data_IF_962808434552
#
_entry.id   IF_962808434552
#
_cell.length_a   1.000
_cell.length_b   1.000
_cell.length_c   1.000
_cell.angle_alpha   90.00
_cell.angle_beta   90.00
_cell.angle_gamma   90.00
#
_symmetry.space_group_name_H-M   'P 1'
#
loop_
_entity.id
_entity.type
_entity.pdbx_description
1 polymer ?
#
# COMPACT_ATOMS: atom_id res chain seq x y z
N UNK A 1 19.15 13.53 -21.43
CA UNK A 1 19.85 14.10 -22.75
C UNK A 1 20.79 13.13 -22.72
N UNK A 2 21.11 12.40 -21.75
CA UNK A 2 22.22 10.98 -21.51
C UNK A 2 21.92 9.98 -22.66
N UNK A 3 20.88 9.72 -21.88
CA UNK A 3 19.93 8.37 -22.32
C UNK A 3 19.96 8.31 -24.23
N UNK A 4 19.28 9.27 -24.66
CA UNK A 4 19.05 9.90 -26.00
C UNK A 4 20.67 9.60 -27.01
N UNK A 5 21.50 10.38 -26.14
CA UNK A 5 23.18 9.75 -26.64
C UNK A 5 23.52 8.95 -26.79
N UNK A 6 23.27 7.79 -25.77
CA UNK A 6 23.29 6.44 -25.45
C UNK A 6 22.97 6.01 -26.82
N UNK A 7 20.98 5.88 -26.81
CA UNK A 7 20.80 4.98 -27.94
C UNK A 7 20.78 5.49 -29.51
N UNK A 8 22.05 6.55 -29.55
CA UNK A 8 22.02 6.91 -30.84
C UNK A 8 23.60 6.13 -31.28
N UNK A 9 24.05 5.33 -30.39
CA UNK A 9 25.02 4.37 -30.98
C UNK A 9 24.75 2.85 -30.60
N UNK A 10 23.92 2.30 -30.24
CA UNK A 10 23.13 1.04 -30.04
C UNK A 10 22.48 0.59 -31.27
N UNK A 11 22.24 -1.12 -31.23
CA UNK A 11 21.67 -1.38 -32.47
C UNK A 11 20.63 -1.48 -31.87
N UNK A 12 19.33 -2.20 -33.43
CA UNK A 12 17.91 -2.13 -33.33
C UNK A 12 17.55 -3.16 -31.40
N UNK A 13 17.95 -4.35 -31.94
CA UNK A 13 18.15 -5.12 -30.94
C UNK A 13 18.23 -4.34 -29.27
N UNK A 14 19.81 -4.00 -29.11
CA UNK A 14 19.79 -3.67 -28.05
C UNK A 14 19.04 -2.00 -27.69
N UNK A 15 18.26 -1.74 -28.61
CA UNK A 15 17.46 -0.40 -27.88
C UNK A 15 16.47 -1.02 -27.46
N UNK A 16 16.15 -2.21 -28.40
CA UNK A 16 14.66 -2.83 -27.33
C UNK A 16 15.08 -3.01 -26.20
N UNK A 17 15.74 -4.01 -26.03
CA UNK A 17 16.01 -4.63 -24.95
C UNK A 17 16.63 -3.54 -23.83
N UNK A 18 16.89 -2.28 -23.82
CA UNK A 18 17.35 -1.20 -23.00
C UNK A 18 15.68 -0.56 -22.58
N UNK A 19 14.98 -0.25 -23.71
CA UNK A 19 13.44 0.51 -23.60
C UNK A 19 12.67 -0.75 -22.46
N UNK A 20 12.82 -2.11 -22.55
CA UNK A 20 12.17 -3.26 -22.13
C UNK A 20 12.96 -2.97 -20.72
N UNK A 21 14.06 -3.34 -20.42
CA UNK A 21 14.63 -2.61 -18.90
C UNK A 21 14.14 -1.85 -18.64
N UNK A 22 14.35 -0.68 -19.00
CA UNK A 22 13.71 0.63 -18.33
C UNK A 22 12.56 0.11 -17.76
N UNK A 23 11.54 -0.15 -18.62
CA UNK A 23 10.16 -0.28 -18.15
C UNK A 23 9.66 -1.53 -17.54
N UNK A 24 10.74 -2.46 -17.24
CA UNK A 24 10.68 -3.46 -16.58
C UNK A 24 10.65 -2.93 -15.08
N UNK A 25 12.17 -2.09 -14.74
CA UNK A 25 12.41 -1.48 -13.87
C UNK A 25 11.32 -0.62 -13.42
N UNK A 26 10.55 0.30 -13.98
CA UNK A 26 9.59 1.33 -13.38
C UNK A 26 8.55 0.28 -13.09
N UNK A 27 8.24 -0.55 -13.69
CA UNK A 27 6.79 -1.11 -13.42
C UNK A 27 7.45 -1.74 -11.70
N UNK A 28 8.79 -2.75 -11.83
CA UNK A 28 8.86 -3.33 -10.69
C UNK A 28 9.23 -2.08 -9.37
N UNK A 29 9.57 -0.74 -9.88
CA UNK A 29 9.41 0.67 -8.52
C UNK A 29 8.51 0.62 -8.02
N UNK A 30 7.47 0.66 -9.15
CA UNK A 30 6.05 1.20 -8.75
C UNK A 30 5.35 0.09 -7.62
N UNK A 31 5.12 -1.08 -8.42
CA UNK A 31 5.00 -2.02 -7.38
C UNK A 31 5.42 -2.38 -5.81
N UNK A 32 6.68 -2.11 -5.96
CA UNK A 32 7.38 -1.94 -4.56
C UNK A 32 6.55 -0.89 -4.00
N UNK A 33 7.05 -0.01 -4.47
CA UNK A 33 6.64 1.71 -4.11
C UNK A 33 4.99 1.11 -3.64
N UNK A 34 4.21 0.85 -3.84
CA UNK A 34 2.50 0.67 -3.45
C UNK A 34 3.03 -0.44 -2.42
N UNK A 35 3.47 -1.36 -2.51
CA UNK A 35 3.73 -2.34 -1.22
C UNK A 35 3.99 -1.99 0.14
N UNK A 36 4.82 -0.66 -0.32
CA UNK A 36 5.77 -0.07 0.69
C UNK A 36 4.53 0.95 1.46
N UNK A 37 4.13 1.78 0.85
CA UNK A 37 3.13 2.59 0.84
C UNK A 37 1.92 2.22 1.47
N UNK A 38 1.45 1.05 1.01
CA UNK A 38 0.32 0.09 1.88
C UNK A 38 0.79 -0.28 3.17
N UNK A 39 1.61 -1.00 3.55
CA UNK A 39 2.72 -1.51 4.79
C UNK A 39 2.42 0.00 5.85
N UNK A 40 2.65 0.72 4.99
CA UNK A 40 3.13 2.04 6.10
C UNK A 40 1.75 2.66 6.55
N UNK A 41 0.76 2.42 5.50
CA UNK A 41 -0.69 2.55 5.83
C UNK A 41 -1.44 2.16 7.10
N UNK A 42 -1.15 0.49 6.84
CA UNK A 42 -1.63 -0.18 7.61
C UNK A 42 -1.04 0.35 8.83
N UNK A 43 0.70 0.36 9.45
CA UNK A 43 0.82 0.74 10.31
C UNK A 43 0.57 2.06 10.65
N UNK A 44 0.56 3.14 10.24
CA UNK A 44 -0.57 3.86 10.77
C UNK A 44 -1.63 3.95 11.38
N UNK A 45 -2.83 3.02 10.85
CA UNK A 45 -3.58 3.21 11.38
C UNK A 45 -3.55 2.01 12.38
N UNK A 46 -2.91 1.27 12.64
CA UNK A 46 -3.01 0.48 13.85
C UNK A 46 -2.28 1.52 15.24
N UNK A 47 -1.65 1.84 14.64
CA UNK A 47 -0.91 3.02 16.07
C UNK A 47 -1.91 3.84 16.14
N UNK A 48 -2.77 4.38 15.08
CA UNK A 48 -4.01 5.26 15.68
C UNK A 48 -5.01 4.29 16.54
N UNK A 49 -5.10 3.09 16.21
CA UNK A 49 -5.90 1.78 16.93
C UNK A 49 -5.87 2.11 18.32
N UNK A 50 -4.23 2.14 18.27
CA UNK A 50 -3.81 1.39 19.51
C UNK A 50 -3.14 2.72 20.49
N UNK A 51 -3.07 3.71 19.93
CA UNK A 51 -3.59 5.39 21.12
C UNK A 51 -5.00 5.31 21.07
N UNK A 52 -6.07 5.04 20.27
CA UNK A 52 -7.19 5.99 20.90
C UNK A 52 -7.73 4.90 21.47
N UNK A 53 -7.63 3.54 21.43
CA UNK A 53 -8.00 2.90 22.28
C UNK A 53 -7.24 2.20 23.50
N UNK A 54 -6.07 2.35 24.06
CA UNK A 54 -4.80 1.81 24.31
C UNK A 54 -4.35 0.49 24.26
N UNK A 55 -4.88 0.18 22.97
CA UNK A 55 -4.71 -1.25 22.87
C UNK A 55 -3.13 -1.93 21.92
N UNK A 56 -2.55 -3.00 21.22
CA UNK A 56 -1.60 -3.56 20.91
C UNK A 56 -1.73 -3.39 19.48
N UNK A 57 -1.05 -2.51 18.70
CA UNK A 57 -1.14 -2.39 17.07
C UNK A 57 -0.77 -3.31 16.82
N UNK A 58 0.36 -4.67 17.16
CA UNK A 58 0.30 -5.75 16.29
C UNK A 58 -0.97 -6.61 16.17
N UNK A 59 -2.04 -6.02 16.84
CA UNK A 59 -3.03 -7.42 16.76
C UNK A 59 -4.06 -7.14 15.84
N UNK A 60 -3.74 -5.65 15.26
CA UNK A 60 -4.65 -5.44 14.69
C UNK A 60 -4.13 -5.37 13.19
N UNK A 61 -2.86 -5.41 12.92
CA UNK A 61 -1.81 -5.53 11.83
C UNK A 61 -2.76 -6.40 10.41
N UNK A 62 -2.43 -7.97 11.40
CA UNK A 62 -2.88 -9.14 10.77
C UNK A 62 -4.54 -8.72 9.52
N UNK A 63 -5.45 -8.03 10.55
CA UNK A 63 -7.01 -7.58 9.98
C UNK A 63 -6.78 -6.37 8.97
N UNK A 64 -5.97 -5.62 9.26
CA UNK A 64 -5.59 -4.44 8.40
C UNK A 64 -5.30 -5.06 6.92
N UNK A 65 -4.48 -5.99 6.59
CA UNK A 65 -3.76 -6.40 5.78
C UNK A 65 -4.22 -7.40 4.57
N UNK A 66 -5.76 -7.57 5.45
CA UNK A 66 -6.68 -7.94 4.65
C UNK A 66 -7.65 -7.22 4.23
N UNK A 67 -7.42 -5.70 4.59
CA UNK A 67 -8.24 -4.89 3.74
C UNK A 67 -7.92 -3.79 2.44
N UNK A 68 -8.75 -3.65 1.36
CA UNK A 68 -8.39 -2.73 0.69
C UNK A 68 -7.76 -1.36 0.76
N UNK A 69 -6.55 -0.72 0.02
CA UNK A 69 -6.00 0.51 0.74
C UNK A 69 -7.24 1.48 0.90
N UNK A 70 -8.04 1.94 -0.22
CA UNK A 70 -9.47 2.53 -0.14
C UNK A 70 -10.37 2.37 1.16
N UNK A 71 -10.40 0.89 1.71
CA UNK A 71 -11.00 0.62 2.94
C UNK A 71 -10.31 0.99 4.46
N UNK A 72 -9.40 0.93 4.38
CA UNK A 72 -7.60 1.32 4.99
C UNK A 72 -7.97 3.23 5.30
N UNK A 73 -8.59 3.96 4.26
CA UNK A 73 -8.53 5.00 4.19
C UNK A 73 -9.66 5.34 4.61
N UNK A 74 -10.84 5.14 4.66
CA UNK A 74 -11.95 4.82 5.26
C UNK A 74 -11.99 4.47 6.40
N UNK A 75 -11.16 3.40 7.06
CA UNK A 75 -11.19 3.36 8.71
C UNK A 75 -10.69 4.37 9.20
N UNK A 76 -9.93 5.06 8.50
CA UNK A 76 -8.48 6.40 9.04
C UNK A 76 -9.83 7.52 9.29
N UNK A 77 -10.50 7.29 8.54
CA UNK A 77 -11.14 9.05 8.69
C UNK A 77 -12.67 8.15 10.14
N UNK A 78 -12.88 7.17 9.23
CA UNK A 78 -14.41 6.52 10.62
C UNK A 78 -13.81 6.50 12.08
N UNK A 79 -12.28 6.07 12.21
CA UNK A 79 -11.47 5.66 13.39
C UNK A 79 -11.76 7.20 14.50
N UNK A 80 -11.71 8.60 14.08
CA UNK A 80 -12.43 9.37 14.33
C UNK A 80 -13.85 9.38 15.08
N UNK A 81 -14.72 8.69 14.32
CA UNK A 81 -16.20 8.82 15.10
C UNK A 81 -16.03 7.65 15.90
N UNK A 82 -15.29 6.88 15.82
CA UNK A 82 -15.29 4.99 16.91
C UNK A 82 -15.03 5.63 18.47
N UNK A 83 -16.47 5.23 18.79
CA UNK A 83 -15.80 5.54 20.58
C UNK A 83 -15.51 3.89 21.13
N UNK A 84 -15.62 2.92 20.71
CA UNK A 84 -14.72 1.76 21.05
C UNK A 84 -14.39 0.78 20.09
N UNK A 85 -13.37 -0.36 20.95
CA UNK A 85 -12.69 -1.13 19.60
C UNK A 85 -13.88 -2.11 18.71
N UNK A 86 -14.81 -2.36 19.62
CA UNK A 86 -15.76 -3.43 18.76
C UNK A 86 -16.17 -3.06 18.02
N UNK A 87 -16.33 -1.63 17.82
CA UNK A 87 -17.08 -0.58 16.22
C UNK A 87 -15.48 -0.89 15.22
N UNK A 88 -14.74 -0.43 15.57
CA UNK A 88 -13.99 -1.47 14.51
C UNK A 88 -13.85 -2.52 13.83
N UNK A 89 -13.92 -3.85 15.37
CA UNK A 89 -13.59 -5.05 14.47
C UNK A 89 -15.18 -5.04 14.04
N UNK A 90 -16.40 -5.17 14.20
CA UNK A 90 -17.63 -4.75 13.46
C UNK A 90 -17.50 -4.72 12.16
N UNK A 91 -16.62 -3.06 11.87
CA UNK A 91 -16.68 -2.61 10.77
C UNK A 91 -15.42 -3.09 9.98
N UNK A 92 -14.46 -3.57 10.21
CA UNK A 92 -13.76 -5.20 9.98
C UNK A 92 -14.17 -5.69 9.02
N UNK A 93 -14.80 -6.49 10.08
CA UNK A 93 -15.90 -7.94 9.41
C UNK A 93 -16.55 -7.46 8.78
N UNK A 94 -17.55 -6.77 8.92
CA UNK A 94 -18.58 -5.75 7.36
C UNK A 94 -18.01 -6.10 6.52
N UNK A 95 -16.65 -5.34 6.30
CA UNK A 95 -15.82 -5.38 4.78
C UNK A 95 -15.47 -6.51 4.54
N UNK A 96 -14.63 -7.14 5.02
CA UNK A 96 -14.36 -8.61 5.11
C UNK A 96 -15.35 -9.64 4.38
N UNK A 97 -16.19 -9.59 4.48
CA UNK A 97 -17.31 -10.33 3.84
C UNK A 97 -18.10 -10.40 2.70
N UNK A 98 -17.31 -8.58 1.75
CA UNK A 98 -17.48 -8.56 0.41
C UNK A 98 -16.16 -9.50 -0.49
N UNK A 99 -16.24 -10.86 -0.63
CA UNK A 99 -15.47 -11.87 -1.47
C UNK A 99 -16.15 -11.44 -2.74
#
# INVERSE_FOLDING_TARGET
MEEEEKMRYMTTGERLDFKRGIEQGMQQGIEQGFLQAFSKQCLMVAKQIARKFHSRSEDELPKLMKLSPDDLSELGELLFDFNSLEQVHEWISQKGVKC
#
